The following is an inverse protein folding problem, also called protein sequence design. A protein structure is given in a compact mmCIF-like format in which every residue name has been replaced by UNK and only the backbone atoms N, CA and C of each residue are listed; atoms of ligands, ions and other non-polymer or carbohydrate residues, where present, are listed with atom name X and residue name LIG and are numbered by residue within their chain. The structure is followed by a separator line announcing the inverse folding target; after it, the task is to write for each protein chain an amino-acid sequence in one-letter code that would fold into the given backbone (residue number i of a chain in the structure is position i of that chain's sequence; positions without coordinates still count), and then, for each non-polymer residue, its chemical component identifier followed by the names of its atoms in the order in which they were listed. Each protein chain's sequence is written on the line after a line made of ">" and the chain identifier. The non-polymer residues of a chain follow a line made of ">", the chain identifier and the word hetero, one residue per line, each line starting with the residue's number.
data_IF_320218238494
#
_entry.id   IF_320218238494
#
_cell.length_a   1.000
_cell.length_b   1.000
_cell.length_c   1.000
_cell.angle_alpha   90.00
_cell.angle_beta   90.00
_cell.angle_gamma   90.00
#
_symmetry.space_group_name_H-M   'P 1'
#
loop_
_entity.id
_entity.type
_entity.pdbx_description
1 polymer ?
#
# COMPACT_ATOMS: atom_id res chain seq x y z
N UNK A 1 2.44 15.95 -5.04
CA UNK A 1 2.15 14.70 -5.07
C UNK A 1 1.76 13.65 -3.95
N UNK A 2 1.02 13.42 -3.63
CA UNK A 2 1.04 11.96 -2.43
C UNK A 2 0.57 10.85 -3.55
N UNK A 3 1.38 9.94 -2.55
CA UNK A 3 0.73 8.36 -3.41
C UNK A 3 0.92 7.97 -1.88
N UNK A 4 -0.17 7.35 -1.59
CA UNK A 4 -0.67 6.28 -1.05
C UNK A 4 -0.34 4.73 -1.35
N UNK A 5 -0.04 3.93 -0.91
CA UNK A 5 0.60 2.59 -0.90
C UNK A 5 -1.00 2.15 -0.88
N UNK A 6 -0.97 0.90 -0.68
CA UNK A 6 -2.25 -0.09 -0.50
C UNK A 6 -2.29 -0.83 0.82
N UNK A 7 -0.92 -2.06 0.49
CA UNK A 7 -1.45 -2.82 1.54
C UNK A 7 -0.81 -2.13 2.81
N UNK A 8 -1.26 -2.49 4.14
CA UNK A 8 -0.53 -1.99 5.29
C UNK A 8 -1.19 -0.85 5.35
N UNK A 9 -1.72 0.02 4.13
CA UNK A 9 -1.42 1.45 4.93
C UNK A 9 -3.11 1.68 4.36
N UNK A 10 -4.12 1.10 3.89
CA UNK A 10 -5.57 1.15 3.15
C UNK A 10 -6.32 0.15 3.22
N UNK A 11 -5.67 -1.49 3.26
CA UNK A 11 -6.18 -2.65 3.00
C UNK A 11 -5.62 -3.10 4.19
N UNK A 12 -6.11 -4.33 4.65
CA UNK A 12 -5.70 -5.13 5.94
C UNK A 12 -5.26 -6.14 5.45
N UNK A 13 -3.85 -6.03 4.61
CA UNK A 13 -3.33 -7.26 4.18
C UNK A 13 -2.83 -8.29 5.37
N UNK A 14 -2.74 -8.01 6.67
CA UNK A 14 -2.01 -8.88 7.63
C UNK A 14 -3.43 -10.19 8.17
N UNK A 15 -4.67 -9.29 8.25
CA UNK A 15 -6.02 -9.51 8.48
C UNK A 15 -6.19 -10.46 7.56
N UNK A 16 -5.87 -9.96 6.05
CA UNK A 16 -6.52 -11.03 4.96
C UNK A 16 -5.42 -12.64 4.78
N UNK A 17 -4.21 -12.31 5.29
CA UNK A 17 -3.55 -13.21 4.75
C UNK A 17 -4.46 -14.50 6.79
N UNK A 18 -4.49 -13.67 7.56
CA UNK A 18 -4.52 -14.85 8.83
C UNK A 18 -5.92 -15.50 7.95
N UNK A 19 -6.96 -14.58 7.72
CA UNK A 19 -8.71 -15.16 7.68
C UNK A 19 -8.35 -16.41 6.38
N UNK A 20 -7.54 -15.98 5.61
CA UNK A 20 -7.95 -16.43 3.91
C UNK A 20 -7.02 -17.72 3.97
N UNK A 21 -5.51 -17.67 4.22
CA UNK A 21 -4.56 -18.29 4.41
C UNK A 21 -4.56 -19.14 5.53
N UNK A 22 -4.84 -18.96 6.41
CA UNK A 22 -4.72 -19.89 7.78
C UNK A 22 -3.11 -19.46 8.13
N UNK A 23 -2.63 -18.67 8.58
CA UNK A 23 -1.02 -17.90 8.67
C UNK A 23 -1.01 -16.64 9.07
N UNK A 24 -0.12 -15.95 10.13
CA UNK A 24 0.26 -14.75 10.57
C UNK A 24 1.36 -14.38 9.36
N UNK A 25 0.78 -13.19 8.62
CA UNK A 25 1.93 -12.70 7.79
C UNK A 25 3.30 -12.27 8.51
N UNK A 26 4.41 -12.37 8.08
CA UNK A 26 5.63 -12.23 8.13
C UNK A 26 5.57 -10.77 8.07
N UNK A 27 6.41 -9.94 9.51
CA UNK A 27 6.66 -9.00 9.09
C UNK A 27 7.83 -8.26 8.28
N UNK A 28 7.25 -7.11 7.21
CA UNK A 28 8.10 -7.35 6.28
C UNK A 28 9.08 -6.07 6.71
N UNK A 29 9.32 -5.56 7.52
CA UNK A 29 10.06 -4.73 8.61
C UNK A 29 11.42 -5.16 9.59
N UNK A 30 11.13 -6.93 9.64
CA UNK A 30 11.72 -7.57 10.62
C UNK A 30 12.40 -8.28 9.35
N UNK A 31 13.37 -9.04 10.05
CA UNK A 31 14.57 -10.30 9.71
C UNK A 31 13.49 -11.39 10.02
N UNK A 32 12.93 -12.28 8.63
CA UNK A 32 12.29 -13.46 9.01
C UNK A 32 12.99 -14.54 7.72
N UNK A 33 12.07 -15.62 8.19
CA UNK A 33 12.17 -17.06 6.83
C UNK A 33 11.85 -17.27 5.70
N UNK A 34 12.82 -16.74 4.58
CA UNK A 34 12.41 -16.49 3.82
C UNK A 34 11.16 -17.64 3.26
N UNK A 35 11.26 -18.90 3.59
CA UNK A 35 10.19 -20.06 3.75
C UNK A 35 9.32 -19.71 4.51
N UNK A 36 8.78 -18.89 5.39
CA UNK A 36 7.65 -18.43 5.09
C UNK A 36 6.81 -17.44 4.26
N UNK A 37 7.64 -16.77 3.60
CA UNK A 37 7.17 -15.81 2.48
C UNK A 37 6.88 -16.79 1.13
N UNK A 38 7.81 -18.09 1.14
CA UNK A 38 7.28 -19.02 0.00
C UNK A 38 5.29 -18.84 0.98
N UNK A 39 5.43 -19.86 1.56
CA UNK A 39 4.23 -20.35 1.97
C UNK A 39 3.05 -19.40 1.86
N UNK A 40 3.36 -18.17 2.70
CA UNK A 40 2.25 -17.36 2.23
C UNK A 40 2.03 -16.99 1.35
N UNK A 41 3.34 -16.85 0.33
CA UNK A 41 2.62 -16.31 -1.09
C UNK A 41 1.88 -17.53 -1.76
N UNK A 42 2.49 -19.03 -1.77
CA UNK A 42 1.69 -20.01 -2.16
C UNK A 42 0.31 -19.92 -1.60
N UNK A 43 -0.07 -20.04 -0.54
CA UNK A 43 -1.50 -19.87 0.36
C UNK A 43 -2.34 -18.43 -0.59
N UNK A 44 -1.65 -17.34 -0.36
CA UNK A 44 -2.38 -16.26 -1.26
C UNK A 44 -3.07 -16.87 -2.91
N UNK A 45 -1.86 -17.33 -3.43
CA UNK A 45 -2.12 -17.90 -4.84
C UNK A 45 -3.30 -18.75 -5.00
N UNK A 46 -3.60 -19.65 -4.30
CA UNK A 46 -4.33 -20.46 -4.17
C UNK A 46 -5.96 -19.91 -3.80
N UNK A 47 -5.86 -18.37 -3.07
CA UNK A 47 -6.71 -17.34 -2.82
C UNK A 47 -7.80 -16.81 -3.93
N UNK A 48 -9.16 -17.17 -4.28
CA UNK A 48 -9.74 -16.33 -5.35
C UNK A 48 -9.62 -15.01 -4.94
N UNK A 49 -9.32 -14.36 -5.78
CA UNK A 49 -9.27 -12.64 -5.90
C UNK A 49 -9.31 -11.91 -4.50
N UNK A 50 -7.80 -12.50 -3.64
CA UNK A 50 -7.42 -12.15 -2.83
C UNK A 50 -7.08 -10.70 -2.37
N UNK A 51 -6.82 -9.88 -2.86
CA UNK A 51 -6.99 -8.79 -2.91
C UNK A 51 -7.99 -7.84 -2.81
N UNK A 52 -9.01 -8.49 -3.58
CA UNK A 52 -10.07 -7.76 -3.37
C UNK A 52 -11.30 -8.24 -2.67
N UNK A 53 -10.50 -9.27 -1.74
CA UNK A 53 -11.26 -9.41 -0.39
C UNK A 53 -11.11 -8.68 0.89
N UNK A 54 -9.73 -8.12 0.90
CA UNK A 54 -9.34 -7.25 1.94
C UNK A 54 -10.26 -6.29 2.73
N UNK A 55 -10.38 -6.38 3.51
CA UNK A 55 -10.91 -5.28 4.05
C UNK A 55 -10.18 -3.98 4.30
N UNK A 56 -10.63 -2.64 4.75
CA UNK A 56 -10.03 -1.15 5.24
C UNK A 56 -9.26 -1.54 6.39
N UNK A 57 -7.87 -1.40 6.50
CA UNK A 57 -7.83 -0.68 8.26
C UNK A 57 -8.70 0.46 8.53
N UNK A 58 -8.35 0.40 10.72
CA UNK A 58 -8.97 1.48 11.19
C UNK A 58 -8.76 3.01 10.27
N UNK A 59 -9.99 4.05 10.33
CA UNK A 59 -9.37 5.23 9.93
C UNK A 59 -8.84 5.39 8.64
N UNK A 60 -8.96 4.09 7.64
CA UNK A 60 -8.26 4.34 6.60
C UNK A 60 -8.87 5.26 5.79
N UNK A 61 -10.45 4.97 5.18
CA UNK A 61 -11.18 5.80 4.19
C UNK A 61 -11.24 7.14 5.19
N UNK A 62 -11.73 7.51 6.17
CA UNK A 62 -11.09 8.40 6.41
C UNK A 62 -10.19 9.67 6.23
N UNK A 63 -8.93 8.68 6.55
CA UNK A 63 -7.84 9.44 5.95
C UNK A 63 -7.54 9.71 4.46
N UNK A 64 -8.00 8.84 3.65
CA UNK A 64 -7.90 8.83 2.48
C UNK A 64 -9.04 10.04 1.66
N UNK A 65 -10.53 9.82 2.32
CA UNK A 65 -11.11 11.09 1.79
C UNK A 65 -10.41 12.67 2.27
N UNK A 66 -9.99 12.40 3.73
CA UNK A 66 -9.43 13.89 3.74
C UNK A 66 -8.11 14.43 2.85
N UNK A 67 -7.43 13.25 2.83
CA UNK A 67 -5.86 13.58 1.64
C UNK A 67 -6.84 14.26 0.49
N UNK A 68 -8.02 13.04 -0.11
CA UNK A 68 -8.02 13.56 -1.82
C UNK A 68 -8.79 14.16 -1.68
N UNK A 69 -9.68 14.89 -0.55
CA UNK A 69 -10.42 15.92 -0.88
C UNK A 69 -9.84 17.53 -0.90
N UNK A 70 -8.31 17.51 -0.40
CA UNK A 70 -7.37 18.09 -0.45
C UNK A 70 -6.66 18.47 -2.15
N UNK A 71 -5.75 17.11 -2.18
CA UNK A 71 -5.24 16.79 -3.40
C UNK A 71 -5.75 16.63 -4.87
N UNK A 72 -7.13 16.00 -4.78
CA UNK A 72 -7.58 15.89 -5.90
C UNK A 72 -6.65 14.48 -7.00
N UNK A 73 -6.45 14.82 -7.91
CA UNK A 73 -5.82 14.47 -9.20
C UNK A 73 -4.71 14.68 -9.02
N UNK A 74 -3.86 15.08 -7.87
CA UNK A 74 -2.49 15.01 -6.98
C UNK A 74 -2.29 14.25 -6.06
N UNK A 75 -3.58 13.25 -5.64
CA UNK A 75 -3.43 11.88 -5.21
C UNK A 75 -3.70 11.18 -5.97
N UNK A 76 -3.06 10.20 -5.34
CA UNK A 76 -2.83 9.01 -6.34
C UNK A 76 -2.84 7.57 -5.74
N UNK A 77 -3.05 6.37 -5.82
CA UNK A 77 -2.46 5.03 -5.01
C UNK A 77 -1.30 4.59 -6.08
N UNK A 78 -0.29 4.15 -4.86
CA UNK A 78 1.26 3.28 -5.75
C UNK A 78 1.42 2.39 -4.92
N UNK A 79 0.78 1.58 -5.51
CA UNK A 79 0.56 -0.20 -4.72
C UNK A 79 1.47 -1.20 -5.72
N UNK A 80 1.88 -1.85 -4.94
CA UNK A 80 3.43 -2.90 -5.34
C UNK A 80 2.16 -4.24 -5.92
N UNK A 81 2.63 -5.34 -6.93
CA UNK A 81 1.78 -6.51 -6.92
C UNK A 81 2.84 -7.53 -6.62
N UNK A 82 2.91 -8.62 -6.42
CA UNK A 82 3.54 -9.30 -6.32
C UNK A 82 4.08 -10.10 -7.49
N UNK A 83 5.40 -10.63 -7.24
CA UNK A 83 6.42 -10.60 -8.53
C UNK A 83 5.97 -12.15 -9.37
N UNK A 84 6.06 -11.38 -10.79
CA UNK A 84 5.35 -12.52 -11.67
C UNK A 84 5.37 -13.88 -11.28
N UNK A 85 6.55 -14.64 -11.22
CA UNK A 85 6.82 -16.04 -10.50
C UNK A 85 6.38 -16.74 -9.26
N UNK A 86 5.08 -15.45 -8.51
CA UNK A 86 4.58 -16.13 -7.28
C UNK A 86 3.29 -16.32 -8.30
N UNK A 87 2.84 -16.47 -9.54
CA UNK A 87 1.54 -16.76 -10.26
C UNK A 87 0.63 -15.92 -9.93
N UNK A 88 -0.12 -14.69 -9.04
CA UNK A 88 -0.93 -14.13 -8.58
C UNK A 88 -1.40 -13.59 -9.55
N UNK A 89 -1.68 -14.14 -10.78
CA UNK A 89 -1.96 -12.71 -12.25
C UNK A 89 -3.07 -12.49 -11.79
N UNK A 90 -4.39 -11.81 -10.80
CA UNK A 90 -5.63 -11.31 -10.46
C UNK A 90 -5.09 -10.10 -9.96
N UNK A 91 -4.10 -9.66 -9.25
CA UNK A 91 -3.50 -8.69 -8.21
C UNK A 91 -3.65 -7.49 -8.52
N UNK A 92 -3.26 -6.92 -9.91
CA UNK A 92 -3.77 -5.32 -10.17
C UNK A 92 -4.84 -5.22 -10.55
N UNK A 93 -5.75 -6.35 -10.96
CA UNK A 93 -6.94 -6.35 -11.38
C UNK A 93 -7.80 -5.82 -9.74
N UNK A 94 -7.78 -7.07 -8.73
CA UNK A 94 -8.21 -6.93 -7.67
C UNK A 94 -7.95 -6.14 -7.22
N UNK A 95 -7.05 -5.39 -7.08
CA UNK A 95 -6.38 -3.79 -6.19
C UNK A 95 -7.02 -2.73 -6.76
N UNK A 96 -7.33 -2.78 -8.37
CA UNK A 96 -7.98 -1.77 -8.53
C UNK A 96 -9.18 -2.07 -8.43
N UNK A 97 -10.13 -2.78 -8.43
CA UNK A 97 -11.52 -3.72 -8.28
C UNK A 97 -11.62 -2.92 -7.17
N UNK A 98 -10.76 -2.92 -5.97
CA UNK A 98 -11.42 -2.83 -4.44
C UNK A 98 -10.59 -1.30 -3.92
N UNK A 99 -10.29 -0.66 -5.08
CA UNK A 99 -9.92 0.60 -4.74
C UNK A 99 -11.22 1.59 -5.54
N UNK A 100 -12.20 0.79 -6.44
CA UNK A 100 -12.96 1.61 -7.58
C UNK A 100 -14.23 1.08 -6.26
N UNK A 101 -14.13 0.33 -5.70
CA UNK A 101 -15.42 0.28 -4.59
C UNK A 101 -15.01 0.33 -3.62
N UNK A 102 -14.06 0.45 -3.10
CA UNK A 102 -14.09 1.11 -1.21
C UNK A 102 -13.54 2.45 -1.02
N UNK A 103 -13.07 2.98 -2.04
CA UNK A 103 -12.54 4.38 -1.69
C UNK A 103 -12.94 5.57 -2.50
N UNK A 104 -12.43 5.06 -4.14
CA UNK A 104 -12.97 6.12 -5.31
C UNK A 104 -12.84 5.29 -6.68
N UNK A 105 -14.10 6.20 -7.67
CA UNK A 105 -14.27 5.67 -8.55
C UNK A 105 -13.07 6.50 -9.45
N UNK A 106 -12.70 7.60 -9.25
CA UNK A 106 -11.69 8.59 -9.81
C UNK A 106 -10.38 8.50 -9.77
N UNK A 107 -10.03 7.90 -8.31
CA UNK A 107 -8.39 8.00 -7.90
C UNK A 107 -7.46 7.33 -8.98
N UNK A 108 -6.66 7.57 -9.32
CA UNK A 108 -5.44 7.13 -10.32
C UNK A 108 -5.00 6.06 -9.61
N UNK A 109 -4.78 4.25 -9.91
CA UNK A 109 -3.95 3.71 -9.51
C UNK A 109 -3.30 3.16 -10.39
N UNK A 110 -1.42 3.03 -9.74
CA UNK A 110 -0.53 2.53 -10.09
C UNK A 110 -0.07 1.36 -9.63
N UNK A 111 -0.38 0.10 -10.32
CA UNK A 111 -0.03 -1.02 -10.49
C UNK A 111 1.39 -1.23 -10.85
N UNK A 112 2.55 -1.34 -9.79
CA UNK A 112 3.96 -1.43 -10.49
C UNK A 112 4.36 -2.40 -9.56
N UNK A 113 5.67 -3.22 -9.97
CA UNK A 113 6.30 -3.75 -8.95
C UNK A 113 6.70 -3.30 -7.78
N UNK A 114 7.28 -3.61 -6.98
CA UNK A 114 7.93 -2.79 -5.70
C UNK A 114 8.87 -1.68 -6.18
N UNK A 115 9.88 -2.23 -6.75
CA UNK A 115 10.95 -1.83 -7.20
C UNK A 115 11.25 -0.67 -7.84
N UNK A 116 9.75 -0.11 -8.83
CA UNK A 116 9.62 0.19 -9.48
C UNK A 116 8.89 1.66 -9.24
N UNK A 117 8.55 1.56 -7.84
CA UNK A 117 7.48 3.06 -7.08
C UNK A 117 8.73 3.90 -6.76
N UNK A 118 9.84 3.83 -6.89
CA UNK A 118 10.73 5.12 -6.81
C UNK A 118 10.81 5.73 -7.82
N UNK A 119 10.31 5.20 -9.17
CA UNK A 119 10.10 5.95 -10.56
C UNK A 119 9.85 6.93 -10.48
N UNK A 120 8.45 7.02 -9.39
CA UNK A 120 7.23 8.08 -9.38
C UNK A 120 8.03 9.45 -8.58
N UNK A 121 9.33 8.65 -7.99
CA UNK A 121 9.31 9.97 -7.07
C UNK A 121 10.21 11.02 -7.85
N UNK A 122 9.65 12.25 -8.10
CA UNK A 122 10.08 13.33 -8.90
C UNK A 122 10.98 14.44 -8.12
N UNK A 123 10.92 14.49 -6.37
CA UNK A 123 11.57 15.46 -6.12
C UNK A 123 11.12 15.68 -4.71
N UNK A 124 11.33 16.66 -4.05
CA UNK A 124 10.72 16.66 -2.59
C UNK A 124 9.00 17.01 -2.11
N UNK A 125 8.34 16.97 -3.47
CA UNK A 125 7.11 17.65 -3.88
C UNK A 125 6.57 16.02 -3.60
N UNK A 126 7.03 14.95 -4.17
CA UNK A 126 6.64 13.98 -4.45
C UNK A 126 6.16 13.21 -2.72
N UNK A 127 5.38 13.03 -2.17
CA UNK A 127 5.17 12.05 -0.54
C UNK A 127 4.63 11.16 -0.50
N UNK A 128 5.68 9.73 -0.47
CA UNK A 128 4.87 8.24 -0.25
C UNK A 128 4.59 8.16 1.07
N UNK A 129 3.23 7.34 1.45
CA UNK A 129 3.09 6.99 2.47
C UNK A 129 3.01 5.70 2.10
N UNK A 130 3.86 4.90 2.96
CA UNK A 130 3.87 3.42 3.22
C UNK A 130 4.51 2.77 4.18
N UNK A 131 3.73 1.84 4.42
CA UNK A 131 4.14 0.62 6.22
C UNK A 131 5.42 0.04 5.42
N UNK A 132 5.96 0.03 4.44
CA UNK A 132 7.22 -0.92 4.45
C UNK A 132 8.73 0.43 4.26
N UNK A 133 8.96 -0.03 5.68
CA UNK A 133 10.38 1.02 5.43
C UNK A 133 11.30 0.66 4.98
N UNK A 134 11.61 0.00 3.81
CA UNK A 134 12.51 -0.05 2.81
C UNK A 134 12.42 0.62 1.22
N UNK A 135 10.90 1.08 1.00
CA UNK A 135 10.30 2.15 0.41
C UNK A 135 10.11 3.45 0.98
N UNK A 136 10.26 3.54 2.18
CA UNK A 136 10.28 5.01 2.53
C UNK A 136 12.21 5.57 2.71
N UNK A 137 12.63 4.52 2.50
CA UNK A 137 14.60 4.85 2.50
C UNK A 137 14.67 5.00 1.39
N UNK A 138 14.32 4.30 0.23
CA UNK A 138 14.42 4.18 -1.00
C UNK A 138 14.18 5.62 -1.50
N UNK A 139 12.64 6.09 -1.14
CA UNK A 139 12.23 7.25 -1.76
C UNK A 139 12.75 8.57 -1.59
N UNK A 140 13.20 8.40 0.46
CA UNK A 140 13.84 9.35 0.35
C UNK A 140 15.68 9.67 0.19
N UNK A 141 15.95 8.95 -0.39
CA UNK A 141 17.40 8.67 -1.01
C UNK A 141 17.10 9.20 -2.16
N UNK A 142 16.09 9.30 -2.85
CA UNK A 142 15.71 9.56 -4.13
C UNK A 142 15.17 11.52 -3.88
N UNK A 143 15.47 11.69 -3.17
CA UNK A 143 14.91 13.52 -2.84
C UNK A 143 13.17 13.17 -2.20
N UNK A 144 12.75 12.59 -2.30
CA UNK A 144 10.83 12.44 -2.24
C UNK A 144 11.45 12.68 -0.54
N UNK A 145 9.55 12.91 -0.16
CA UNK A 145 9.41 13.29 0.95
C UNK A 145 8.48 12.10 1.01
N UNK A 146 8.67 11.35 2.42
CA UNK A 146 8.21 9.75 3.52
C UNK A 146 8.08 9.68 4.42
N UNK A 147 6.48 9.18 4.61
CA UNK A 147 5.83 9.06 5.85
C UNK A 147 5.85 7.38 6.49
N UNK A 148 6.39 7.03 6.91
CA UNK A 148 6.46 5.61 7.36
C UNK A 148 4.87 5.63 8.11
N UNK A 149 3.74 4.76 7.49
CA UNK A 149 2.30 4.38 7.71
C UNK A 149 2.83 3.45 9.29
N UNK A 150 1.91 3.83 10.64
CA UNK A 150 1.95 3.09 11.74
C UNK A 150 0.30 2.57 11.91
N UNK A 151 -0.46 3.87 11.40
CA UNK A 151 -2.04 4.38 11.65
C UNK A 151 -2.47 5.35 11.13
N UNK A 152 -3.74 5.33 10.57
CA UNK A 152 -4.57 6.61 10.25
C UNK A 152 -3.84 8.18 10.88
N UNK A 153 -4.34 7.92 12.10
CA UNK A 153 -3.98 9.31 13.19
C UNK A 153 -2.35 9.69 12.87
N UNK A 154 -1.85 8.65 13.20
CA UNK A 154 -0.52 9.46 12.75
C UNK A 154 0.19 9.80 11.88
N UNK A 155 -0.76 9.49 10.58
CA UNK A 155 0.08 9.64 9.16
C UNK A 155 -0.97 10.87 8.96
N UNK A 156 -2.24 11.27 9.78
CA UNK A 156 -3.09 12.71 9.54
C UNK A 156 -1.82 13.37 9.95
N UNK A 157 -1.70 13.07 11.05
CA UNK A 157 -0.55 14.16 12.27
C UNK A 157 0.30 14.68 11.92
N UNK A 158 1.46 13.97 11.32
CA UNK A 158 2.82 13.68 10.12
C UNK A 158 2.47 15.19 9.16
N UNK A 159 1.15 14.70 8.39
CA UNK A 159 0.37 15.66 7.19
C UNK A 159 0.47 16.98 7.76
N UNK A 160 0.18 16.82 9.05
CA UNK A 160 -0.79 18.76 9.18
C UNK A 160 0.76 19.05 9.85
N UNK A 161 1.64 18.34 10.54
CA UNK A 161 3.03 18.82 11.09
C UNK A 161 3.58 19.56 10.38
N UNK A 162 3.89 19.19 8.94
CA UNK A 162 4.33 19.09 7.61
C UNK A 162 3.81 20.44 6.96
N UNK A 163 2.39 20.68 6.93
CA UNK A 163 1.76 21.89 6.55
C UNK A 163 1.04 21.12 5.56
N UNK A 164 0.78 19.81 5.02
CA UNK A 164 0.20 19.11 3.81
C UNK A 164 -0.96 18.86 3.75
N UNK A 165 -1.88 19.07 5.06
CA UNK A 165 -2.81 19.22 5.81
C UNK A 165 -3.56 20.42 6.35
#
# INVERSE_FOLDING_TARGET
>A
MIYLDMDGVLADFNRGVAKFCNMEAPDQNEKHDPKLDDIMWERVRKTDHFYDRLQLLPGAKEMFDEIYAKYKSRCEILTGVPKPERGILTAGQDKTAWTRRLLSKDVKVNIVLRKEKIQRCTGPDAVLIDDYARNIREWQAAGGTAILHTSAENTLRQLREMGLL
#
